data_IF_483938458479
#
_entry.id   IF_483938458479
#
_cell.length_a   1.000
_cell.length_b   1.000
_cell.length_c   1.000
_cell.angle_alpha   90.00
_cell.angle_beta   90.00
_cell.angle_gamma   90.00
#
_symmetry.space_group_name_H-M   'P 1'
#
loop_
_entity.id
_entity.type
_entity.pdbx_description
1 polymer ?
#
# COMPACT_ATOMS: atom_id res chain seq x y z
N UNK A 1 63.53 -35.98 -35.34
CA UNK A 1 63.14 -35.78 -34.30
C UNK A 1 62.62 -34.60 -33.12
N UNK A 2 61.67 -34.09 -33.27
CA UNK A 2 61.48 -33.08 -32.18
C UNK A 2 60.30 -33.33 -31.98
N UNK A 3 60.25 -33.42 -30.07
CA UNK A 3 59.37 -33.71 -29.37
C UNK A 3 58.13 -33.18 -28.54
N UNK A 4 57.30 -33.04 -28.56
CA UNK A 4 56.00 -31.83 -28.73
C UNK A 4 56.84 -31.27 -27.01
N UNK A 5 56.61 -30.10 -27.31
CA UNK A 5 56.55 -29.53 -25.45
C UNK A 5 55.30 -29.48 -24.84
N UNK A 6 54.80 -30.22 -24.03
CA UNK A 6 53.60 -30.62 -23.45
C UNK A 6 53.55 -28.94 -22.34
N UNK A 7 53.19 -28.06 -22.99
CA UNK A 7 52.29 -27.07 -21.50
C UNK A 7 51.74 -27.29 -20.49
N UNK A 8 52.66 -27.75 -19.43
CA UNK A 8 51.32 -27.59 -18.17
C UNK A 8 50.51 -26.62 -18.05
N UNK A 9 49.27 -26.77 -18.00
CA UNK A 9 48.65 -25.66 -17.28
C UNK A 9 48.23 -25.66 -16.22
N UNK A 10 48.68 -24.60 -15.67
CA UNK A 10 49.34 -23.85 -13.87
C UNK A 10 47.84 -23.78 -13.72
N UNK A 11 47.96 -24.90 -12.29
CA UNK A 11 46.43 -24.76 -11.49
C UNK A 11 46.12 -23.46 -10.79
N UNK A 12 45.43 -22.73 -11.07
CA UNK A 12 44.86 -21.18 -10.30
C UNK A 12 45.21 -21.25 -8.90
N UNK A 13 45.92 -20.49 -8.01
CA UNK A 13 46.26 -20.72 -6.81
C UNK A 13 45.20 -20.61 -5.89
N UNK A 14 45.17 -21.43 -4.45
CA UNK A 14 44.76 -21.89 -3.49
C UNK A 14 43.81 -20.36 -3.21
N UNK A 15 44.24 -19.30 -3.03
CA UNK A 15 43.55 -17.70 -2.72
C UNK A 15 42.76 -17.35 -3.51
N UNK A 16 43.11 -17.49 -4.89
CA UNK A 16 41.96 -17.49 -6.73
C UNK A 16 40.69 -17.97 -6.19
N UNK A 17 40.54 -19.50 -5.81
CA UNK A 17 39.57 -19.98 -5.81
C UNK A 17 38.71 -20.00 -4.66
N UNK A 18 39.39 -19.25 -3.06
CA UNK A 18 38.85 -18.80 -1.66
C UNK A 18 38.18 -17.71 -2.22
N UNK A 19 38.66 -16.52 -2.97
CA UNK A 19 38.18 -14.76 -3.33
C UNK A 19 36.65 -15.74 -4.39
N UNK A 20 36.90 -16.58 -5.36
CA UNK A 20 36.15 -16.84 -6.77
C UNK A 20 34.75 -17.54 -5.45
N UNK A 21 35.11 -18.31 -4.33
CA UNK A 21 34.02 -18.75 -3.47
C UNK A 21 33.07 -17.90 -2.79
N UNK A 22 34.24 -17.17 -2.31
CA UNK A 22 33.31 -16.25 -1.78
C UNK A 22 32.47 -15.24 -2.26
N UNK A 23 33.06 -14.73 -3.46
CA UNK A 23 31.94 -14.62 -4.83
C UNK A 23 30.85 -14.63 -5.07
N UNK A 24 31.20 -15.96 -5.01
CA UNK A 24 29.87 -17.01 -5.42
C UNK A 24 28.96 -17.14 -4.70
N UNK A 25 29.16 -17.07 -3.09
CA UNK A 25 28.45 -16.95 -1.88
C UNK A 25 27.65 -15.50 -1.85
N UNK A 26 28.41 -14.55 -2.13
CA UNK A 26 27.88 -13.07 -1.67
C UNK A 26 26.75 -13.54 -3.02
N UNK A 27 27.41 -13.49 -4.43
CA UNK A 27 26.46 -13.66 -5.39
C UNK A 27 24.85 -14.36 -4.80
N UNK A 28 25.06 -15.84 -4.46
CA UNK A 28 23.84 -16.20 -3.83
C UNK A 28 22.89 -15.79 -2.82
N UNK A 29 23.58 -15.30 -2.15
CA UNK A 29 22.74 -14.96 -0.60
C UNK A 29 21.89 -13.45 -1.08
N UNK A 30 22.64 -12.56 -2.29
CA UNK A 30 22.10 -11.57 -2.74
C UNK A 30 20.95 -12.42 -3.81
N UNK A 31 21.00 -13.27 -4.56
CA UNK A 31 19.86 -13.26 -5.77
C UNK A 31 18.68 -14.04 -4.14
N UNK A 32 19.12 -14.95 -3.50
CA UNK A 32 17.86 -15.27 -2.16
C UNK A 32 17.14 -14.61 -1.51
N UNK A 33 18.17 -13.51 -1.59
CA UNK A 33 17.08 -11.95 -0.61
C UNK A 33 16.34 -11.07 -1.95
N UNK A 34 17.07 -11.02 -2.77
CA UNK A 34 15.80 -10.62 -4.05
C UNK A 34 14.97 -11.45 -4.36
N UNK A 35 15.11 -12.74 -4.59
CA UNK A 35 14.21 -13.76 -4.70
C UNK A 35 13.16 -13.70 -3.33
N UNK A 36 13.30 -13.66 -2.17
CA UNK A 36 12.71 -13.98 -1.37
C UNK A 36 11.46 -12.38 -1.56
N UNK A 37 12.43 -11.42 -1.13
CA UNK A 37 11.37 -10.34 -1.53
C UNK A 37 10.26 -10.15 -2.68
N UNK A 38 10.59 -10.75 -4.01
CA UNK A 38 9.71 -10.78 -5.23
C UNK A 38 8.96 -11.78 -5.10
N UNK A 39 9.13 -13.07 -3.47
CA UNK A 39 7.80 -13.37 -3.79
C UNK A 39 7.00 -13.66 -2.71
N UNK A 40 7.85 -12.44 -2.05
CA UNK A 40 6.51 -11.40 -0.94
C UNK A 40 5.77 -11.07 -1.66
N UNK A 41 6.47 -9.97 -2.40
CA UNK A 41 5.78 -9.17 -3.31
C UNK A 41 4.24 -10.16 -3.83
N UNK A 42 4.66 -11.03 -4.48
CA UNK A 42 4.13 -11.54 -5.33
C UNK A 42 3.02 -12.10 -4.87
N UNK A 43 3.17 -12.90 -3.04
CA UNK A 43 2.47 -13.18 -2.30
C UNK A 43 1.18 -12.32 -1.87
N UNK A 44 2.02 -10.75 -1.62
CA UNK A 44 1.18 -9.37 -1.30
C UNK A 44 -0.25 -9.55 -2.54
N UNK A 45 0.84 -9.35 -3.46
CA UNK A 45 -0.19 -9.03 -4.67
C UNK A 45 -1.14 -9.91 -5.28
N UNK A 46 -1.55 -11.60 -4.63
CA UNK A 46 -2.50 -12.04 -5.00
C UNK A 46 -3.56 -12.13 -3.99
N UNK A 47 -3.26 -11.53 -3.17
CA UNK A 47 -4.19 -11.01 -2.03
C UNK A 47 -5.11 -10.15 -2.33
N UNK A 48 -4.68 -9.36 -3.36
CA UNK A 48 -5.85 -8.29 -4.52
C UNK A 48 -5.81 -8.41 -5.72
N UNK A 49 -6.52 -8.39 -6.26
CA UNK A 49 -6.87 -8.23 -7.64
C UNK A 49 -7.40 -6.92 -8.47
N UNK A 50 -6.44 -5.96 -8.55
CA UNK A 50 -7.12 -4.39 -8.48
C UNK A 50 -8.27 -4.47 -9.98
N UNK A 51 -8.90 -3.61 -9.99
CA UNK A 51 -10.19 -3.36 -11.05
C UNK A 51 -9.34 -2.73 -12.00
N UNK A 52 -10.00 -2.48 -13.54
CA UNK A 52 -9.30 -1.78 -14.33
C UNK A 52 -9.66 -0.56 -14.47
N UNK A 53 -9.48 0.91 -15.03
CA UNK A 53 -10.15 1.97 -14.90
C UNK A 53 -11.82 2.11 -15.17
N UNK A 54 -11.96 1.37 -16.53
CA UNK A 54 -13.35 1.01 -16.70
C UNK A 54 -14.29 0.55 -15.45
N UNK A 55 -14.15 -0.29 -15.21
CA UNK A 55 -14.59 -0.94 -13.40
C UNK A 55 -14.60 0.41 -12.68
N UNK A 56 -13.24 0.44 -12.26
CA UNK A 56 -13.22 1.86 -11.43
C UNK A 56 -14.26 2.99 -11.76
N UNK A 57 -14.31 3.34 -12.71
CA UNK A 57 -15.30 4.74 -13.53
C UNK A 57 -16.93 3.95 -13.20
N UNK A 58 -16.96 2.94 -13.53
CA UNK A 58 -17.95 2.02 -13.36
C UNK A 58 -18.20 2.39 -11.61
N UNK A 59 -17.80 1.35 -11.09
CA UNK A 59 -18.47 1.71 -9.85
C UNK A 59 -18.10 2.66 -9.04
N UNK A 60 -17.37 4.28 -8.89
CA UNK A 60 -17.50 5.64 -9.28
C UNK A 60 -18.76 6.04 -9.14
N UNK A 61 -19.46 5.76 -10.29
CA UNK A 61 -20.80 6.27 -11.11
C UNK A 61 -21.67 5.94 -10.22
N UNK A 62 -22.04 4.13 -9.86
CA UNK A 62 -22.78 3.41 -9.11
C UNK A 62 -22.47 3.92 -7.45
N UNK A 63 -21.76 4.54 -7.33
CA UNK A 63 -21.62 5.19 -5.72
C UNK A 63 -22.16 6.78 -5.88
N UNK A 64 -22.00 7.18 -6.33
CA UNK A 64 -22.70 8.18 -7.41
C UNK A 64 -24.20 8.13 -7.02
N UNK A 65 -24.99 7.82 -7.82
CA UNK A 65 -26.19 7.40 -7.79
C UNK A 65 -26.91 6.29 -6.59
N UNK A 66 -26.08 6.12 -5.43
CA UNK A 66 -26.74 5.50 -4.33
C UNK A 66 -25.82 6.36 -3.38
N UNK A 67 -25.38 7.64 -3.37
CA UNK A 67 -24.80 8.37 -2.43
C UNK A 67 -25.17 9.77 -2.47
N UNK A 68 -26.10 10.44 -1.72
CA UNK A 68 -26.07 11.82 -2.06
C UNK A 68 -25.34 13.00 -0.88
N UNK A 69 -24.46 12.07 0.20
CA UNK A 69 -23.73 13.34 1.10
C UNK A 69 -22.75 13.64 -0.07
N UNK A 70 -22.25 14.69 -0.36
CA UNK A 70 -21.26 15.36 -1.04
C UNK A 70 -20.13 14.96 -0.95
N UNK A 71 -19.84 14.92 0.76
CA UNK A 71 -18.67 15.00 1.55
C UNK A 71 -17.67 13.78 1.27
N UNK A 72 -19.28 12.27 1.28
CA UNK A 72 -18.71 10.64 0.95
C UNK A 72 -18.29 11.01 -0.21
N UNK A 73 -18.70 10.95 -1.66
CA UNK A 73 -18.63 10.87 -2.62
C UNK A 73 -16.93 12.29 -3.22
N UNK A 74 -17.05 13.23 -2.64
CA UNK A 74 -15.38 13.72 -2.61
C UNK A 74 -14.39 13.34 -1.96
N UNK A 75 -14.47 12.79 -1.09
CA UNK A 75 -13.10 11.73 -0.60
C UNK A 75 -13.77 10.35 -1.34
N UNK A 76 -14.50 9.65 -2.24
CA UNK A 76 -14.43 8.91 -2.72
C UNK A 76 -13.33 9.07 -4.35
N UNK A 77 -13.71 10.14 -4.78
CA UNK A 77 -13.31 10.70 -6.07
C UNK A 77 -11.96 11.13 -5.83
N UNK A 78 -11.24 11.80 -4.61
CA UNK A 78 -10.14 11.88 -3.81
C UNK A 78 -9.30 10.90 -4.22
N UNK A 79 -9.89 9.91 -3.64
CA UNK A 79 -9.16 8.10 -3.34
C UNK A 79 -8.74 7.81 -4.64
N UNK A 80 -9.59 7.89 -5.57
CA UNK A 80 -9.31 7.07 -6.92
C UNK A 80 -8.75 7.96 -7.79
N UNK A 81 -7.92 9.42 -7.22
CA UNK A 81 -7.54 10.50 -8.10
C UNK A 81 -6.02 9.98 -7.74
N UNK A 82 -5.60 9.53 -6.60
CA UNK A 82 -4.48 8.94 -6.71
C UNK A 82 -3.82 7.34 -7.00
N UNK A 83 -4.87 6.98 -8.24
CA UNK A 83 -4.78 5.69 -8.20
C UNK A 83 -3.58 5.88 -9.49
N UNK A 84 -2.51 4.80 -9.64
CA UNK A 84 -1.49 5.22 -9.88
C UNK A 84 -0.16 6.10 -9.75
N UNK A 85 -0.26 7.03 -8.80
CA UNK A 85 0.04 8.30 -8.92
C UNK A 85 0.96 7.98 -7.65
N UNK A 86 1.16 7.65 -6.87
CA UNK A 86 2.03 7.76 -5.45
C UNK A 86 2.26 6.48 -5.27
N UNK A 87 3.49 6.52 -5.11
CA UNK A 87 4.53 5.17 -4.37
C UNK A 87 4.06 4.53 -2.76
N UNK A 88 3.77 3.65 -2.12
CA UNK A 88 3.67 3.47 -0.69
C UNK A 88 4.89 3.13 -0.40
N UNK A 89 5.06 4.13 1.00
CA UNK A 89 6.05 4.67 1.46
C UNK A 89 5.45 4.69 3.38
N UNK A 90 6.01 3.14 4.16
CA UNK A 90 6.04 3.21 5.28
C UNK A 90 5.96 4.15 6.41
N UNK A 91 5.22 4.73 6.88
CA UNK A 91 5.12 5.56 7.50
C UNK A 91 4.74 7.39 6.53
N UNK A 92 4.38 6.99 5.73
CA UNK A 92 4.64 8.03 4.82
C UNK A 92 2.77 8.63 4.91
N UNK A 93 2.75 10.02 5.50
CA UNK A 93 2.10 11.11 5.17
C UNK A 93 1.86 12.11 4.72
N UNK A 94 0.86 12.79 4.31
CA UNK A 94 1.13 14.50 3.81
C UNK A 94 0.08 15.13 4.38
N UNK A 95 0.34 16.27 4.32
CA UNK A 95 -0.49 17.11 4.82
C UNK A 95 -0.78 18.47 3.73
N UNK A 96 0.21 18.37 2.46
CA UNK A 96 0.15 19.13 1.50
C UNK A 96 -1.88 18.67 0.92
N UNK A 97 -1.96 20.26 0.54
CA UNK A 97 -3.18 20.13 -0.93
C UNK A 97 -2.91 20.14 -1.68
N UNK A 98 -3.55 18.94 -3.07
CA UNK A 98 -3.11 18.65 -4.03
C UNK A 98 -1.59 17.99 -3.69
N UNK A 99 -0.88 17.44 -4.86
CA UNK A 99 -0.01 16.68 -4.61
C UNK A 99 1.15 16.82 -3.87
N UNK A 100 1.72 16.43 -3.10
CA UNK A 100 3.00 16.45 -1.98
C UNK A 100 3.96 16.15 -3.02
N UNK A 101 4.97 17.97 -2.99
CA UNK A 101 6.05 17.69 -3.96
C UNK A 101 7.18 17.14 -3.41
N UNK A 102 7.36 16.50 -2.36
CA UNK A 102 7.97 14.97 -2.07
C UNK A 102 8.36 13.55 -2.77
N UNK A 103 6.86 13.19 -3.20
CA UNK A 103 6.45 12.05 -3.43
C UNK A 103 7.24 11.54 -4.57
N UNK A 104 7.98 10.71 -4.79
CA UNK A 104 8.97 10.42 -5.91
C UNK A 104 10.28 10.16 -5.70
N UNK A 105 10.51 11.47 -4.27
CA UNK A 105 11.87 11.45 -4.13
C UNK A 105 12.27 10.81 -3.12
N UNK A 106 13.84 9.70 -3.41
CA UNK A 106 14.88 9.22 -2.48
C UNK A 106 14.56 9.34 -1.22
N UNK A 107 14.02 8.73 -0.01
CA UNK A 107 13.70 9.34 1.08
C UNK A 107 13.98 8.24 2.06
N UNK A 108 14.97 7.78 3.32
CA UNK A 108 14.91 7.26 4.06
C UNK A 108 13.46 6.73 4.91
N UNK A 109 13.07 5.43 4.99
CA UNK A 109 12.06 5.15 5.83
C UNK A 109 12.39 5.09 7.46
N UNK A 110 12.22 6.28 7.90
CA UNK A 110 12.43 6.15 9.34
C UNK A 110 12.01 5.11 10.44
N UNK A 111 10.43 5.18 10.07
CA UNK A 111 9.47 4.70 10.79
C UNK A 111 9.59 3.38 10.99
N UNK A 112 9.51 2.55 12.48
CA UNK A 112 9.99 1.19 12.44
C UNK A 112 8.96 0.45 12.50
N UNK A 113 8.93 -1.17 12.50
CA UNK A 113 8.28 -1.90 12.15
C UNK A 113 7.85 -2.46 10.91
N UNK A 114 8.60 -1.85 10.03
CA UNK A 114 8.58 -2.68 8.72
C UNK A 114 9.98 -3.08 8.40
N UNK A 115 9.79 -4.35 7.53
CA UNK A 115 11.79 -4.39 6.70
C UNK A 115 12.59 -3.58 5.72
N UNK A 116 11.48 -2.58 5.16
CA UNK A 116 12.03 -1.47 4.73
C UNK A 116 12.15 -0.29 5.67
N UNK A 117 12.32 -0.40 7.12
CA UNK A 117 12.73 0.68 7.74
C UNK A 117 14.64 0.62 7.68
N UNK A 118 15.15 2.03 7.62
CA UNK A 118 16.37 2.13 7.28
C UNK A 118 17.07 1.97 5.41
N UNK A 119 16.06 1.50 5.14
CA UNK A 119 15.65 1.91 3.58
C UNK A 119 15.65 2.98 2.69
N UNK A 120 16.03 3.39 1.81
CA UNK A 120 15.44 4.37 0.87
C UNK A 120 14.65 3.59 -0.11
N UNK A 121 12.97 4.62 -0.27
CA UNK A 121 12.09 3.96 -0.51
C UNK A 121 11.75 5.72 -1.64
N UNK A 122 11.23 5.69 -3.27
CA UNK A 122 10.45 6.48 -3.38
C UNK A 122 9.40 6.92 -1.78
N UNK A 123 9.52 8.17 -1.86
CA UNK A 123 8.21 9.01 -1.09
C UNK A 123 7.40 9.11 -1.59
N UNK A 124 6.09 8.60 -0.45
CA UNK A 124 4.51 8.48 -0.86
C UNK A 124 3.96 8.39 0.17
N UNK A 125 2.62 7.66 0.38
CA UNK A 125 2.08 7.29 1.48
C UNK A 125 1.82 5.90 1.76
N UNK A 126 2.05 5.71 3.33
CA UNK A 126 0.84 4.29 3.58
C UNK A 126 -0.25 4.55 3.87
N UNK A 127 -1.24 2.80 3.95
CA UNK A 127 -2.39 2.84 3.62
C UNK A 127 -3.29 3.85 4.97
N UNK A 128 -2.98 3.98 5.67
CA UNK A 128 -3.82 4.93 6.65
C UNK A 128 -3.09 6.80 6.18
N UNK A 129 -1.84 6.59 5.72
CA UNK A 129 -1.74 8.15 5.31
C UNK A 129 -2.55 8.68 4.04
N UNK A 130 -2.98 7.53 3.18
CA UNK A 130 -3.32 7.49 1.93
C UNK A 130 -5.34 7.93 2.11
N UNK A 131 -5.95 7.22 3.71
CA UNK A 131 -6.78 8.19 4.02
C UNK A 131 -6.92 9.60 4.93
N UNK A 132 -5.90 9.49 5.15
CA UNK A 132 -5.91 10.85 6.14
C UNK A 132 -5.79 12.07 5.05
N UNK A 133 -5.08 11.70 4.03
CA UNK A 133 -4.33 12.51 2.66
C UNK A 133 -5.96 13.03 1.97
N UNK A 134 -6.85 11.65 2.01
CA UNK A 134 -8.04 11.94 1.25
C UNK A 134 -9.01 12.92 2.25
N UNK A 135 -8.94 13.08 3.44
CA UNK A 135 -9.19 14.34 4.42
C UNK A 135 -8.74 15.81 4.39
N UNK A 136 -7.49 15.41 4.42
CA UNK A 136 -7.07 16.87 3.70
C UNK A 136 -7.40 17.80 2.68
N UNK A 137 -8.09 16.63 1.69
CA UNK A 137 -7.84 17.38 0.28
C UNK A 137 -10.13 17.95 0.68
N UNK A 138 -10.48 17.56 1.55
CA UNK A 138 -11.45 18.17 2.17
C UNK A 138 -11.36 19.28 3.01
N UNK A 139 -10.57 20.04 2.77
CA UNK A 139 -10.04 21.55 3.74
C UNK A 139 -9.44 21.20 5.12
N UNK A 140 -9.27 20.04 5.55
CA UNK A 140 -9.14 19.84 6.75
C UNK A 140 -7.53 19.84 7.27
N UNK A 141 -7.33 20.61 8.03
CA UNK A 141 -5.69 20.81 8.74
C UNK A 141 -5.56 19.26 9.14
N UNK A 142 -4.00 19.06 9.21
CA UNK A 142 -3.62 17.57 9.82
C UNK A 142 -3.97 17.56 11.20
N UNK A 143 -4.00 18.49 11.92
CA UNK A 143 -4.67 18.51 13.29
C UNK A 143 -6.13 18.02 13.64
N UNK A 144 -6.85 18.57 12.93
CA UNK A 144 -8.42 18.32 12.80
C UNK A 144 -8.35 16.96 11.79
N UNK A 145 -7.80 16.25 11.08
CA UNK A 145 -7.77 15.10 10.35
C UNK A 145 -7.46 14.28 11.52
N UNK A 146 -6.23 14.36 12.82
CA UNK A 146 -6.01 13.44 13.85
C UNK A 146 -6.85 13.83 14.77
N UNK A 147 -7.83 14.66 15.16
CA UNK A 147 -8.53 14.45 16.36
C UNK A 147 -9.98 13.63 15.07
N UNK A 148 -10.45 13.81 14.14
CA UNK A 148 -11.67 13.31 13.70
C UNK A 148 -11.87 12.03 12.78
N UNK A 149 -10.66 12.04 11.99
CA UNK A 149 -10.81 10.65 11.38
C UNK A 149 -9.39 9.99 11.85
N UNK A 150 -8.28 10.48 12.12
CA UNK A 150 -7.11 9.17 12.87
C UNK A 150 -6.04 9.72 11.43
N UNK A 151 -4.62 9.62 11.89
CA UNK A 151 -3.28 9.51 10.99
C UNK A 151 -2.87 8.10 11.02
N UNK A 152 -3.10 6.96 11.57
CA UNK A 152 -2.82 5.75 12.04
C UNK A 152 -3.73 4.67 12.21
N UNK A 153 -3.80 3.30 11.61
CA UNK A 153 -4.91 2.34 11.46
C UNK A 153 -5.64 2.17 12.71
N UNK A 154 -4.88 2.31 13.44
CA UNK A 154 -5.47 2.24 15.33
C UNK A 154 -6.48 3.54 15.40
N UNK A 155 -5.94 4.57 15.22
CA UNK A 155 -6.43 5.94 15.85
C UNK A 155 -7.91 6.26 14.90
N UNK A 156 -7.98 5.34 13.52
CA UNK A 156 -9.09 5.81 12.04
C UNK A 156 -9.91 4.83 12.99
N UNK A 157 -9.26 3.24 13.21
CA UNK A 157 -10.25 2.80 14.17
C UNK A 157 -11.24 3.12 15.34
N UNK A 158 -10.27 3.90 16.08
CA UNK A 158 -11.15 4.31 16.98
C UNK A 158 -12.08 5.60 16.73
N UNK A 159 -11.72 6.37 15.65
CA UNK A 159 -12.79 7.37 15.05
C UNK A 159 -13.90 6.86 13.86
N UNK A 160 -14.05 5.68 13.99
CA UNK A 160 -15.70 4.62 13.89
C UNK A 160 -16.22 4.08 14.21
N UNK A 161 -17.36 3.86 14.07
CA UNK A 161 -18.29 2.59 14.31
C UNK A 161 -18.34 1.61 13.49
N UNK A 162 -18.08 0.10 13.81
CA UNK A 162 -18.82 -0.94 13.09
C UNK A 162 -20.40 -0.88 12.71
N UNK A 163 -20.37 -1.37 11.58
CA UNK A 163 -21.24 -1.59 10.66
C UNK A 163 -21.59 -2.85 10.24
N UNK A 164 -22.39 -3.27 9.65
CA UNK A 164 -22.71 -4.34 8.64
C UNK A 164 -22.64 -4.21 7.36
N UNK A 165 -21.50 -5.29 6.50
CA UNK A 165 -21.09 -5.21 5.26
C UNK A 165 -22.57 -4.40 4.37
N UNK A 166 -23.47 -4.65 4.85
CA UNK A 166 -24.86 -4.43 3.84
C UNK A 166 -25.16 -2.94 4.05
N UNK A 167 -24.71 -2.78 5.21
CA UNK A 167 -24.36 -1.35 5.36
C UNK A 167 -23.78 -0.39 4.94
N UNK A 168 -22.79 -0.78 4.20
CA UNK A 168 -21.50 -0.10 3.60
C UNK A 168 -22.05 1.31 2.84
N UNK A 169 -21.67 1.86 2.96
CA UNK A 169 -21.98 3.72 1.62
C UNK A 169 -20.62 4.15 1.34
N UNK A 170 -20.68 4.62 0.49
CA UNK A 170 -18.88 5.47 -0.51
C UNK A 170 -18.47 6.24 0.65
N UNK A 171 -17.37 5.68 1.07
CA UNK A 171 -16.66 7.14 1.73
C UNK A 171 -16.63 6.16 3.37
N UNK A 172 -17.20 4.74 3.49
CA UNK A 172 -16.86 4.53 4.54
C UNK A 172 -15.85 3.49 4.70
N UNK A 173 -15.10 3.24 5.72
CA UNK A 173 -13.51 2.33 6.03
C UNK A 173 -13.82 1.00 6.16
N UNK A 174 -12.76 -0.19 5.70
CA UNK A 174 -13.04 -0.98 5.58
C UNK A 174 -11.45 -1.51 6.06
N UNK A 175 -11.09 -2.79 7.45
CA UNK A 175 -9.83 -2.77 8.02
C UNK A 175 -9.55 -4.42 7.63
N UNK A 176 -8.67 -4.75 7.32
CA UNK A 176 -8.16 -6.35 7.77
C UNK A 176 -8.32 -6.57 8.93
N UNK A 177 -7.74 -6.43 10.49
CA UNK A 177 -7.72 -6.60 11.81
C UNK A 177 -8.52 -5.72 12.64
N UNK A 178 -9.05 -6.72 13.07
CA UNK A 178 -9.91 -5.68 14.59
C UNK A 178 -8.93 -5.59 15.77
N UNK A 179 -9.21 -4.27 16.31
CA UNK A 179 -8.66 -3.63 17.35
C UNK A 179 -8.86 -4.14 18.82
N UNK A 180 -8.32 -4.38 19.71
CA UNK A 180 -6.74 -3.99 19.82
C UNK A 180 -6.09 -5.40 18.91
N UNK A 181 -4.80 -5.30 18.36
CA UNK A 181 -4.30 -6.04 17.86
C UNK A 181 -2.51 -5.76 17.85
N UNK A 182 -1.78 -7.05 17.94
CA UNK A 182 -0.45 -7.53 17.55
C UNK A 182 -0.28 -7.41 15.77
N UNK A 183 -0.50 -7.54 15.55
CA UNK A 183 -0.72 -7.27 13.85
C UNK A 183 -0.99 -6.19 12.90
N UNK A 184 0.39 -6.03 11.96
CA UNK A 184 0.02 -5.09 11.06
C UNK A 184 -1.41 -5.16 10.50
N UNK A 185 -1.96 -3.57 10.07
CA UNK A 185 -3.58 -3.55 10.38
C UNK A 185 -3.32 -2.80 8.82
N UNK A 186 -4.15 -3.03 7.71
CA UNK A 186 -4.54 -2.58 6.36
C UNK A 186 -5.98 -1.84 6.34
N UNK A 187 -6.11 -0.87 5.63
CA UNK A 187 -7.25 0.50 5.62
C UNK A 187 -7.41 0.81 4.20
N UNK A 188 -9.08 0.48 3.56
CA UNK A 188 -9.24 0.81 2.28
C UNK A 188 -10.66 1.80 2.95
N UNK A 189 -11.05 2.65 1.86
CA UNK A 189 -12.09 3.33 1.79
C UNK A 189 -13.30 2.71 0.35
N UNK A 190 -14.29 2.61 0.72
CA UNK A 190 -15.41 2.77 -0.40
C UNK A 190 -15.06 3.44 -0.93
N UNK A 191 -15.58 3.18 -2.28
CA UNK A 191 -15.38 4.17 -3.60
C UNK A 191 -16.98 3.83 -4.47
N UNK A 192 -17.41 2.66 -3.89
CA UNK A 192 -18.74 2.62 -4.82
C UNK A 192 -18.79 1.24 -5.17
N UNK A 193 -19.53 0.86 -6.06
CA UNK A 193 -19.97 -1.01 -6.59
C UNK A 193 -19.99 -1.64 -7.62
N UNK A 194 -19.29 -2.71 -7.71
CA UNK A 194 -19.45 -3.08 -8.99
C UNK A 194 -20.33 -3.59 -9.37
N UNK A 195 -20.62 -4.39 -10.73
CA UNK A 195 -21.47 -4.64 -11.31
C UNK A 195 -22.58 -5.83 -11.07
N UNK A 196 -22.42 -6.52 -10.22
CA UNK A 196 -23.15 -7.22 -9.01
C UNK A 196 -23.47 -6.64 -7.74
N UNK A 197 -23.16 -5.50 -7.64
CA UNK A 197 -23.50 -4.51 -6.51
C UNK A 197 -22.67 -4.87 -5.25
N UNK A 198 -21.46 -5.36 -5.37
CA UNK A 198 -21.30 -5.61 -4.47
C UNK A 198 -19.65 -4.41 -3.78
N UNK A 199 -19.45 -4.20 -2.82
CA UNK A 199 -18.04 -2.75 -2.67
C UNK A 199 -17.18 -2.78 -3.08
N UNK A 200 -16.51 -1.77 -3.54
CA UNK A 200 -15.01 -2.04 -4.18
C UNK A 200 -14.35 -0.73 -2.87
N UNK A 201 -13.23 -0.87 -3.20
CA UNK A 201 -12.15 -0.16 -2.09
C UNK A 201 -10.99 0.19 -2.72
N UNK A 202 -10.89 1.76 -2.94
CA UNK A 202 -10.06 2.36 -3.22
C UNK A 202 -8.50 2.52 -1.70
N UNK A 203 -7.09 2.17 -1.95
CA UNK A 203 -6.10 1.40 -0.98
C UNK A 203 -5.13 1.47 -1.42
N UNK A 204 -4.15 2.41 -0.22
CA UNK A 204 -2.55 2.36 -0.77
C UNK A 204 -1.99 1.06 -0.03
N UNK A 205 -1.56 0.22 -1.01
CA UNK A 205 -0.90 -0.92 -1.14
C UNK A 205 0.34 -1.40 -1.58
N UNK A 206 1.11 -2.18 -0.24
CA UNK A 206 2.53 -2.15 -0.49
C UNK A 206 2.73 -3.07 -1.61
N UNK A 207 2.34 -4.15 -1.59
CA UNK A 207 2.07 -4.89 -2.66
C UNK A 207 2.34 -4.47 -4.26
N UNK A 208 1.84 -3.63 -4.11
CA UNK A 208 1.14 -2.69 -5.86
C UNK A 208 2.62 -1.71 -5.89
N UNK A 209 3.19 -1.25 -4.46
CA UNK A 209 3.62 -0.01 -4.81
C UNK A 209 2.94 1.25 -4.83
N UNK A 210 1.42 1.43 -4.65
CA UNK A 210 0.62 2.30 -5.26
C UNK A 210 -0.82 2.24 -4.50
N UNK A 211 -1.36 3.33 -5.00
CA UNK A 211 -3.19 3.52 -4.89
C UNK A 211 -3.33 2.11 -6.12
N UNK A 212 -4.46 1.10 -5.23
CA UNK A 212 -5.54 0.30 -5.99
C UNK A 212 -6.78 0.46 -5.58
N UNK A 213 -7.87 0.00 -6.76
CA UNK A 213 -8.86 -0.50 -6.19
C UNK A 213 -9.51 -1.70 -6.45
N UNK A 214 -9.97 -2.21 -5.43
CA UNK A 214 -10.32 -3.82 -5.26
C UNK A 214 -11.49 -4.46 -4.40
N UNK A 215 -12.05 -5.35 -4.78
CA UNK A 215 -12.84 -5.80 -4.45
C UNK A 215 -12.34 -6.32 -2.60
N UNK A 216 -13.08 -6.62 -1.94
CA UNK A 216 -12.71 -6.80 -0.46
C UNK A 216 -11.63 -8.08 -0.04
N UNK A 217 -11.99 -9.35 -1.04
CA UNK A 217 -11.37 -10.70 -1.25
C UNK A 217 -11.66 -10.85 0.05
N UNK A 218 -10.49 -12.01 0.54
CA UNK A 218 -10.35 -12.08 2.11
C UNK A 218 -9.57 -11.40 3.01
N UNK A 219 -9.32 -10.06 2.63
CA UNK A 219 -8.48 -9.56 3.43
C UNK A 219 -9.09 -8.23 4.36
N UNK A 220 -10.01 -7.35 3.55
CA UNK A 220 -10.95 -6.65 4.61
C UNK A 220 -12.50 -7.41 4.96
N UNK A 221 -12.17 -7.62 6.37
CA UNK A 221 -13.23 -7.97 7.35
C UNK A 221 -13.81 -7.31 8.05
N UNK A 222 -13.88 -6.28 8.16
CA UNK A 222 -14.25 -5.12 9.14
C UNK A 222 -14.85 -3.66 8.63
N UNK A 223 -15.95 -3.71 8.18
CA UNK A 223 -16.63 -2.44 7.85
C UNK A 223 -17.08 -1.19 8.78
N UNK A 224 -16.71 -0.33 8.47
CA UNK A 224 -16.80 0.54 9.53
C UNK A 224 -16.78 2.30 9.44
N UNK A 225 -17.61 3.10 10.06
CA UNK A 225 -18.34 4.29 9.51
C UNK A 225 -17.27 5.23 10.10
N UNK A 226 -17.00 6.51 9.51
CA UNK A 226 -15.98 7.51 9.98
C UNK A 226 -16.95 8.33 10.78
N UNK A 227 -16.69 8.59 12.34
CA UNK A 227 -17.97 9.45 13.44
C UNK A 227 -17.74 10.90 12.43
N UNK A 228 -16.75 11.48 11.31
CA UNK A 228 -16.72 12.68 10.55
C UNK A 228 -18.19 12.64 10.15
N UNK A 229 -18.81 11.63 9.59
CA UNK A 229 -20.24 11.83 8.41
C UNK A 229 -21.56 11.85 9.61
N UNK A 230 -21.17 11.88 10.74
CA UNK A 230 -22.09 12.03 12.44
C UNK A 230 -22.40 13.35 12.80
N UNK A 231 -21.77 14.22 12.01
CA UNK A 231 -21.63 15.79 12.63
C UNK A 231 -22.45 17.08 11.95
#
# INVERSE_FOLDING_TARGET
NTKPVTRKKKRPAVRTRRVLFALFAAAAVVCLFFGAEAIERAVKRAEYVPLTAEEIDYALLRGQEAEAEEARLSVAQCAVSLVGKVHYFWGGKSSAMGEDPRWGELTEVTSAGSESTGTEKPYGLDCSGFVAWCFIQQGLSAAEVEEQVGMGTWTQWDRTEGIAWKDLRVGDFVFQNAYPTNKGNHIGICIGFDEAGAPVFAHCAAGFDNVVVTRAGDVFRYARRPNFYAQ
#
